data_IF_507745414172
#
_entry.id   IF_507745414172
#
_cell.length_a   1.000
_cell.length_b   1.000
_cell.length_c   1.000
_cell.angle_alpha   90.00
_cell.angle_beta   90.00
_cell.angle_gamma   90.00
#
_symmetry.space_group_name_H-M   'P 1'
#
loop_
_entity.id
_entity.type
_entity.pdbx_description
1 polymer ?
#
# COMPACT_ATOMS: atom_id res chain seq x y z
N UNK A 1 -2.65 16.61 -2.81
CA UNK A 1 -1.64 15.40 -3.64
C UNK A 1 -3.13 14.26 -4.22
N UNK A 2 -3.76 14.26 -3.50
CA UNK A 2 -4.99 13.14 -4.07
C UNK A 2 -6.31 13.66 -4.26
N UNK A 3 -6.55 13.46 -5.59
CA UNK A 3 -7.73 13.82 -5.80
C UNK A 3 -8.68 12.86 -5.28
N UNK A 4 -8.84 11.98 -6.14
CA UNK A 4 -9.71 10.95 -5.59
C UNK A 4 -9.26 9.22 -4.90
N UNK A 5 -9.37 8.43 -4.05
CA UNK A 5 -8.90 7.49 -3.64
C UNK A 5 -10.20 6.32 -3.76
N UNK A 6 -9.60 4.82 -3.38
CA UNK A 6 -10.54 3.94 -2.89
C UNK A 6 -9.67 3.65 -1.73
N UNK A 7 -9.89 2.62 -0.69
CA UNK A 7 -9.40 2.09 0.34
C UNK A 7 -10.29 1.35 0.78
N UNK A 8 -9.41 0.21 0.67
CA UNK A 8 -10.13 -0.79 1.65
C UNK A 8 -9.14 -1.53 2.53
N UNK A 9 -9.32 -1.61 3.70
CA UNK A 9 -8.75 -2.14 4.99
C UNK A 9 -8.87 -3.36 5.47
N UNK A 10 -8.20 -4.22 6.23
CA UNK A 10 -8.90 -5.21 6.96
C UNK A 10 -10.05 -4.94 8.23
N UNK A 11 -10.46 -5.73 8.93
CA UNK A 11 -11.11 -5.34 10.19
C UNK A 11 -9.87 -4.79 11.38
N UNK A 12 -8.72 -4.67 10.78
CA UNK A 12 -7.75 -4.58 12.09
C UNK A 12 -6.78 -5.72 12.45
N UNK A 13 -7.26 -6.95 12.39
CA UNK A 13 -7.04 -8.15 12.88
C UNK A 13 -5.68 -8.25 12.18
N UNK A 14 -5.32 -8.11 10.67
CA UNK A 14 -4.40 -8.70 9.72
C UNK A 14 -4.30 -7.52 9.01
N UNK A 15 -3.01 -7.58 8.56
CA UNK A 15 -2.02 -6.02 7.56
C UNK A 15 -3.06 -6.16 6.25
N UNK A 16 -3.69 -6.69 5.70
CA UNK A 16 -4.25 -6.32 3.94
C UNK A 16 -5.11 -5.27 4.05
N UNK A 17 -4.61 -4.57 3.13
CA UNK A 17 -4.97 -3.26 2.84
C UNK A 17 -4.80 -3.08 1.11
N UNK A 18 -5.97 -2.46 0.47
CA UNK A 18 -5.60 -2.03 -1.08
C UNK A 18 -5.76 -0.67 -0.92
N UNK A 19 -5.43 0.16 -1.70
CA UNK A 19 -5.44 1.56 -2.13
C UNK A 19 -5.27 2.11 -3.70
N UNK A 20 -6.14 2.64 -4.20
CA UNK A 20 -5.76 3.18 -5.38
C UNK A 20 -6.05 4.94 -5.21
N UNK A 21 -5.11 5.46 -5.55
CA UNK A 21 -4.97 7.05 -5.42
C UNK A 21 -5.03 8.02 -6.42
N UNK A 22 -5.92 8.57 -7.71
CA UNK A 22 -5.52 9.40 -8.36
C UNK A 22 -5.10 10.64 -7.90
N UNK A 23 -4.14 11.20 -8.31
CA UNK A 23 -3.35 12.40 -8.15
C UNK A 23 -3.54 13.62 -8.89
N UNK A 24 -3.32 14.71 -8.57
CA UNK A 24 -4.07 15.73 -9.18
C UNK A 24 -2.50 16.12 -10.30
N UNK A 25 -1.36 15.44 -10.31
CA UNK A 25 -0.43 15.42 -11.42
C UNK A 25 0.50 14.29 -11.03
N UNK A 26 1.66 13.98 -11.57
CA UNK A 26 2.77 13.27 -11.42
C UNK A 26 3.88 13.31 -10.20
N UNK A 27 3.95 14.89 -9.60
CA UNK A 27 4.59 14.91 -8.33
C UNK A 27 3.75 14.73 -7.17
N UNK A 28 2.40 14.95 -7.23
CA UNK A 28 2.05 14.85 -6.22
C UNK A 28 2.03 12.91 -6.15
N UNK A 29 1.65 12.45 -7.62
CA UNK A 29 1.55 10.93 -7.17
C UNK A 29 2.96 10.49 -6.50
N UNK A 30 4.03 11.24 -6.99
CA UNK A 30 5.63 10.37 -6.27
C UNK A 30 5.22 10.68 -4.79
N UNK A 31 4.78 12.22 -4.49
CA UNK A 31 4.35 12.29 -3.40
C UNK A 31 3.72 11.20 -2.56
N UNK A 32 2.62 10.97 -2.84
CA UNK A 32 1.49 10.11 -2.37
C UNK A 32 2.29 8.56 -2.53
N UNK A 33 3.12 8.03 -3.36
CA UNK A 33 4.23 7.01 -3.14
C UNK A 33 5.35 6.86 -2.00
N UNK A 34 5.64 7.86 -1.70
CA UNK A 34 6.51 7.81 -0.20
C UNK A 34 5.67 7.86 0.72
N UNK A 35 4.27 8.52 0.99
CA UNK A 35 3.10 8.17 1.98
C UNK A 35 3.31 6.83 1.91
N UNK A 36 3.07 6.37 1.00
CA UNK A 36 2.70 4.73 0.79
C UNK A 36 3.71 3.68 1.56
N UNK A 37 5.13 4.47 1.42
CA UNK A 37 6.25 3.72 1.77
C UNK A 37 6.35 3.54 3.58
N UNK A 38 5.90 5.14 3.79
CA UNK A 38 5.76 5.00 5.26
C UNK A 38 4.81 4.91 6.00
N UNK A 39 3.93 4.44 5.38
CA UNK A 39 2.56 3.84 5.76
C UNK A 39 3.10 2.02 6.12
N UNK A 40 4.01 1.69 5.44
CA UNK A 40 4.23 0.13 5.11
C UNK A 40 5.11 0.18 6.93
N UNK A 41 5.99 1.19 6.88
CA UNK A 41 7.23 1.25 8.06
C UNK A 41 6.45 1.81 9.30
N UNK A 42 5.35 2.70 8.91
CA UNK A 42 4.59 2.67 10.74
C UNK A 42 3.65 1.09 10.74
N UNK A 43 2.84 0.40 9.83
CA UNK A 43 2.37 -0.74 10.01
C UNK A 43 3.44 -1.73 10.61
N UNK A 44 5.12 -1.80 10.23
CA UNK A 44 5.59 -2.82 10.51
C UNK A 44 5.28 -2.67 11.93
N UNK A 45 5.88 -1.44 12.34
CA UNK A 45 6.08 -0.93 13.89
C UNK A 45 5.16 -1.82 14.87
N UNK A 46 3.85 -1.01 14.06
CA UNK A 46 2.52 -1.47 14.93
C UNK A 46 2.79 -3.26 15.37
N UNK A 47 2.64 -3.65 13.92
CA UNK A 47 2.39 -5.08 14.07
C UNK A 47 3.59 -5.83 14.58
N UNK A 48 5.00 -5.80 15.09
CA UNK A 48 6.20 -6.21 15.33
C UNK A 48 5.31 -6.84 16.94
N UNK A 49 4.79 -5.74 17.68
CA UNK A 49 4.53 -6.22 19.49
C UNK A 49 3.11 -6.80 19.26
N UNK A 50 2.38 -7.03 18.04
CA UNK A 50 1.27 -7.50 18.14
C UNK A 50 0.59 -8.51 17.46
N UNK A 51 1.22 -8.68 16.32
CA UNK A 51 1.14 -9.92 15.41
C UNK A 51 2.30 -9.92 14.38
N UNK A 52 3.05 -10.46 14.98
CA UNK A 52 4.64 -10.59 13.74
C UNK A 52 4.71 -11.25 12.67
N UNK A 53 3.68 -12.17 12.57
CA UNK A 53 3.13 -13.12 11.81
C UNK A 53 2.38 -12.27 10.33
N UNK A 54 2.07 -11.35 10.80
CA UNK A 54 2.10 -10.50 9.16
C UNK A 54 2.93 -9.09 8.80
N UNK A 55 3.80 -9.30 9.27
CA UNK A 55 5.17 -8.63 8.87
C UNK A 55 5.76 -9.31 7.29
N UNK A 56 5.88 -10.18 6.74
CA UNK A 56 6.11 -10.59 5.63
C UNK A 56 5.00 -9.99 4.98
N UNK A 57 4.11 -10.04 4.93
CA UNK A 57 2.91 -9.42 4.35
C UNK A 57 3.28 -7.58 3.73
N UNK A 58 3.80 -6.99 4.78
CA UNK A 58 4.36 -6.03 4.92
C UNK A 58 5.57 -5.87 3.79
N UNK A 59 6.62 -6.70 3.99
CA UNK A 59 7.65 -6.83 3.37
C UNK A 59 7.97 -6.86 1.69
N UNK A 60 6.51 -7.71 1.59
CA UNK A 60 5.95 -8.09 -0.09
C UNK A 60 5.18 -7.09 -0.67
N UNK A 61 4.75 -6.29 0.14
CA UNK A 61 3.46 -4.81 -0.19
C UNK A 61 3.88 -4.34 -1.53
N UNK A 62 3.37 -4.47 -2.50
CA UNK A 62 3.18 -3.63 -3.15
C UNK A 62 2.66 -1.95 -3.90
N UNK A 63 3.90 -1.75 -4.21
CA UNK A 63 3.67 0.17 -4.41
C UNK A 63 3.80 -0.17 -5.90
N UNK A 64 3.18 0.84 -6.82
CA UNK A 64 3.45 1.25 -7.89
C UNK A 64 2.72 2.71 -8.31
N UNK A 65 3.58 3.43 -8.69
CA UNK A 65 3.03 5.24 -9.52
C UNK A 65 3.21 4.44 -11.03
N UNK A 66 2.11 4.65 -11.69
CA UNK A 66 1.43 5.28 -12.94
C UNK A 66 1.10 6.32 -13.48
N UNK A 67 1.71 7.04 -13.78
CA UNK A 67 1.69 8.40 -14.05
C UNK A 67 1.18 9.43 -12.79
N UNK A 68 -0.29 9.76 -12.65
CA UNK A 68 -0.76 10.62 -11.66
C UNK A 68 -1.86 9.39 -10.56
N UNK A 69 -1.62 7.96 -11.57
CA UNK A 69 -2.14 7.16 -10.07
C UNK A 69 -1.08 6.12 -9.75
N UNK A 70 -1.69 6.16 -8.19
CA UNK A 70 -0.52 4.99 -7.23
C UNK A 70 -1.08 4.51 -6.69
N UNK A 71 -0.89 2.99 -6.97
CA UNK A 71 -1.23 1.77 -6.39
C UNK A 71 -0.72 1.03 -5.07
N UNK A 72 -1.12 1.18 -3.94
CA UNK A 72 -0.53 0.42 -3.07
C UNK A 72 -1.33 -0.88 -2.36
N UNK A 73 -0.54 -2.30 -2.17
CA UNK A 73 -1.72 -3.48 -1.93
C UNK A 73 -0.73 -4.05 -0.83
N UNK A 74 -0.87 -4.37 -0.08
CA UNK A 74 -0.74 -5.61 1.07
C UNK A 74 -1.50 -6.64 1.13
N UNK A 75 -0.98 -7.88 0.68
CA UNK A 75 -2.01 -9.26 0.23
C UNK A 75 -1.22 -10.47 0.36
N UNK A 76 -1.60 -11.57 1.25
CA UNK A 76 -0.65 -12.79 1.30
C UNK A 76 -0.28 -13.27 -0.09
N UNK A 77 -0.74 -13.00 -1.35
CA UNK A 77 -0.30 -13.05 -2.58
C UNK A 77 0.40 -11.91 -3.19
N UNK A 78 1.29 -11.29 -2.95
CA UNK A 78 1.76 -10.25 -3.55
C UNK A 78 2.31 -10.72 -5.37
N UNK A 79 2.37 -11.86 -5.68
CA UNK A 79 3.03 -12.13 -6.85
C UNK A 79 2.13 -12.33 -7.66
N UNK A 80 0.96 -12.65 -7.34
CA UNK A 80 -0.53 -12.54 -8.55
C UNK A 80 -1.18 -10.63 -8.52
N UNK A 81 -0.60 -10.18 -7.76
CA UNK A 81 -0.76 -8.61 -7.76
C UNK A 81 0.12 -8.12 -8.36
N UNK A 82 1.64 -7.87 -8.91
CA UNK A 82 2.88 -7.90 -9.49
C UNK A 82 2.07 -8.20 -10.98
N UNK A 83 1.59 -9.23 -11.68
CA UNK A 83 0.82 -9.72 -12.63
C UNK A 83 0.06 -9.41 -13.26
N UNK A 84 -1.39 -8.60 -12.41
CA UNK A 84 -2.31 -7.81 -12.51
C UNK A 84 -1.99 -6.54 -12.77
N UNK A 85 -1.34 -5.84 -11.90
CA UNK A 85 -0.86 -4.74 -11.79
C UNK A 85 -0.05 -3.95 -12.97
N UNK A 86 0.47 -4.85 -14.25
CA UNK A 86 1.49 -4.33 -14.62
C UNK A 86 0.71 -3.53 -16.03
#
# INVERSE_FOLDING_TARGET
DVEESRLMCSTGATAEEIGLFKCTDEEAAARVEAKANDRIKLQKKAYESYAPEEIPKLDDAVITKKGAYVFYVVSTDSSKIKKVIK
#
